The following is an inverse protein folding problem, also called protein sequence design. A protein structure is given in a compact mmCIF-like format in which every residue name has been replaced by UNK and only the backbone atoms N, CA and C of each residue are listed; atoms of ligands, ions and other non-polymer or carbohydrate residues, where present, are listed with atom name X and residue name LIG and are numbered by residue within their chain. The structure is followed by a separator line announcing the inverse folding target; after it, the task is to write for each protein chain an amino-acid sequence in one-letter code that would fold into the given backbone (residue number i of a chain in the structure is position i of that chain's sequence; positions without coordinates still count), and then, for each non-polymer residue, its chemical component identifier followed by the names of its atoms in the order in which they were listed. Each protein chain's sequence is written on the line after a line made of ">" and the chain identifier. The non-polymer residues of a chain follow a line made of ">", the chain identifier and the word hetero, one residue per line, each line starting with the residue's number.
data_IF_917086566172
#
_entry.id   IF_917086566172
#
_cell.length_a   1.000
_cell.length_b   1.000
_cell.length_c   1.000
_cell.angle_alpha   90.00
_cell.angle_beta   90.00
_cell.angle_gamma   90.00
#
_symmetry.space_group_name_H-M   'P 1'
#
loop_
_entity.id
_entity.type
_entity.pdbx_description
1 polymer ?
#
# COMPACT_ATOMS: atom_id res chain seq x y z
N UNK A 1 0.30 -8.66 -1.34
CA UNK A 1 0.81 -8.06 -0.31
C UNK A 1 -0.02 -8.27 0.86
N UNK A 2 0.52 -8.95 1.92
CA UNK A 2 -0.05 -8.65 3.30
C UNK A 2 0.98 -7.86 4.32
N UNK A 3 0.94 -7.22 4.71
CA UNK A 3 1.81 -6.08 5.92
C UNK A 3 1.74 -7.26 7.17
N UNK A 4 2.97 -7.99 7.54
CA UNK A 4 3.16 -8.58 8.63
C UNK A 4 2.95 -7.74 9.73
N UNK A 5 2.33 -8.29 11.13
CA UNK A 5 2.27 -7.99 12.35
C UNK A 5 3.52 -7.04 12.74
N UNK A 6 5.02 -7.69 12.05
CA UNK A 6 6.00 -7.32 12.71
C UNK A 6 6.91 -6.66 12.20
N UNK A 7 6.43 -5.84 10.50
CA UNK A 7 6.17 -5.10 9.63
C UNK A 7 6.01 -3.96 10.55
N UNK A 8 4.39 -3.60 10.80
CA UNK A 8 3.99 -2.99 11.00
C UNK A 8 4.32 -2.43 12.67
N UNK A 9 4.74 -3.11 13.85
CA UNK A 9 5.52 -3.20 14.76
C UNK A 9 6.74 -2.06 14.52
N UNK A 10 7.57 -2.91 13.33
CA UNK A 10 8.85 -1.71 13.24
C UNK A 10 8.51 -0.48 12.75
N UNK A 11 7.27 0.05 11.33
CA UNK A 11 7.13 1.02 11.20
C UNK A 11 6.54 1.82 12.51
N UNK A 12 5.73 1.30 12.97
CA UNK A 12 5.53 2.02 14.60
C UNK A 12 6.58 2.65 15.84
N UNK A 13 7.81 1.67 15.62
CA UNK A 13 8.84 1.89 16.60
C UNK A 13 10.13 3.22 16.18
N UNK A 14 9.49 2.95 14.14
CA UNK A 14 10.66 3.68 13.68
C UNK A 14 9.82 5.50 14.21
N UNK A 15 8.50 5.36 14.02
CA UNK A 15 7.64 6.31 13.57
C UNK A 15 8.16 6.79 15.17
N UNK A 16 7.60 6.40 16.17
CA UNK A 16 7.80 7.01 17.16
C UNK A 16 9.04 7.54 17.94
N UNK A 17 10.45 6.84 16.96
CA UNK A 17 11.89 7.41 17.52
C UNK A 17 12.35 8.38 16.25
N UNK A 18 10.97 9.26 15.37
CA UNK A 18 11.23 10.04 14.43
C UNK A 18 11.98 9.61 13.34
N UNK A 19 12.28 8.16 13.21
CA UNK A 19 12.98 7.67 12.62
C UNK A 19 12.39 7.64 10.59
N UNK A 20 12.82 7.58 9.55
CA UNK A 20 11.86 7.08 8.59
C UNK A 20 11.87 5.35 8.39
N UNK A 21 10.69 4.98 7.77
CA UNK A 21 10.12 3.81 8.32
C UNK A 21 9.82 3.11 7.11
N UNK A 22 10.15 4.23 5.67
CA UNK A 22 9.73 3.45 4.41
C UNK A 22 10.60 2.79 3.74
N UNK A 23 12.24 2.34 4.31
CA UNK A 23 13.03 1.23 4.72
C UNK A 23 12.07 0.13 4.59
N UNK A 24 11.42 -0.14 5.12
CA UNK A 24 11.07 -1.62 5.82
C UNK A 24 9.84 -1.90 4.58
N UNK A 25 8.97 -0.88 4.13
CA UNK A 25 8.07 -0.76 3.07
C UNK A 25 8.91 -1.65 1.75
N UNK A 26 10.06 -0.43 1.38
CA UNK A 26 10.37 -1.04 0.20
C UNK A 26 11.22 -2.22 0.07
N UNK A 27 11.65 -2.41 1.25
CA UNK A 27 12.45 -3.92 1.35
C UNK A 27 11.14 -4.66 1.03
N UNK A 28 10.55 -5.19 1.86
CA UNK A 28 8.88 -5.94 1.57
C UNK A 28 8.62 -6.16 -0.39
N UNK A 29 8.93 -4.61 -0.90
CA UNK A 29 7.95 -4.65 -1.85
C UNK A 29 9.38 -5.41 -3.07
N UNK A 30 10.72 -5.20 -2.23
CA UNK A 30 12.12 -6.18 -3.18
C UNK A 30 11.90 -7.22 -3.03
N UNK A 31 11.48 -7.85 -1.68
CA UNK A 31 11.32 -9.56 -1.71
C UNK A 31 10.45 -10.11 -2.11
N UNK A 32 9.06 -9.25 -2.14
CA UNK A 32 7.79 -9.80 -3.00
C UNK A 32 7.91 -9.74 -4.56
N UNK A 33 8.53 -8.73 -5.16
CA UNK A 33 8.74 -8.69 -6.32
C UNK A 33 9.52 -9.82 -6.61
N UNK A 34 11.38 -9.98 -6.22
CA UNK A 34 11.91 -11.01 -6.59
C UNK A 34 11.39 -12.19 -6.51
N UNK A 35 10.64 -12.69 -5.22
CA UNK A 35 10.10 -14.09 -5.25
C UNK A 35 9.29 -14.15 -6.99
N UNK A 36 8.43 -13.17 -7.17
CA UNK A 36 7.56 -13.06 -8.12
C UNK A 36 8.44 -13.53 -9.84
N UNK A 37 9.41 -12.74 -9.43
CA UNK A 37 10.41 -12.72 -10.72
C UNK A 37 10.76 -14.27 -10.84
N UNK A 38 11.40 -14.76 -9.95
CA UNK A 38 11.58 -16.32 -10.08
C UNK A 38 10.59 -16.98 -10.36
N UNK A 39 9.51 -17.16 -9.83
CA UNK A 39 8.18 -17.90 -10.07
C UNK A 39 7.53 -17.88 -11.69
N UNK A 40 7.77 -16.34 -11.68
CA UNK A 40 7.35 -15.83 -13.34
C UNK A 40 8.10 -17.03 -14.38
N UNK A 41 9.78 -16.34 -14.14
CA UNK A 41 10.31 -17.48 -15.08
C UNK A 41 10.47 -18.48 -15.39
N UNK A 42 10.40 -19.16 -13.58
CA UNK A 42 9.61 -20.94 -14.65
C UNK A 42 8.74 -21.21 -15.22
N UNK A 43 7.44 -20.28 -14.86
CA UNK A 43 6.29 -20.56 -15.67
C UNK A 43 6.58 -20.19 -17.34
N UNK A 44 7.47 -19.16 -17.09
CA UNK A 44 7.89 -18.51 -18.93
C UNK A 44 8.56 -20.21 -19.28
N UNK A 45 9.84 -21.03 -18.77
CA UNK A 45 10.25 -21.93 -18.80
C UNK A 45 9.51 -22.85 -19.24
N UNK A 46 8.65 -23.21 -18.24
CA UNK A 46 7.59 -24.38 -18.45
C UNK A 46 6.32 -23.91 -19.96
N UNK A 47 6.03 -23.22 -20.20
CA UNK A 47 5.35 -22.63 -21.26
C UNK A 47 6.38 -23.02 -22.45
N UNK A 48 7.49 -22.45 -22.55
CA UNK A 48 7.68 -22.52 -23.39
C UNK A 48 8.65 -23.26 -24.12
N UNK A 49 8.52 -24.87 -23.48
CA UNK A 49 8.96 -25.94 -23.52
C UNK A 49 7.61 -26.98 -23.89
N UNK A 50 6.92 -27.03 -23.39
CA UNK A 50 5.59 -27.70 -23.48
C UNK A 50 5.10 -26.90 -24.82
N UNK A 51 5.28 -25.78 -25.61
CA UNK A 51 4.89 -25.68 -26.84
C UNK A 51 6.07 -25.70 -27.77
N UNK A 52 6.14 -27.16 -28.55
CA UNK A 52 7.15 -27.18 -29.38
C UNK A 52 7.16 -26.83 -30.61
N UNK A 53 6.20 -25.84 -31.34
CA UNK A 53 6.20 -25.30 -32.25
C UNK A 53 6.47 -23.58 -31.88
N UNK A 54 7.60 -22.24 -32.42
CA UNK A 54 7.58 -21.40 -32.51
C UNK A 54 6.52 -20.33 -32.69
N UNK A 55 5.10 -20.42 -32.53
CA UNK A 55 4.30 -19.64 -33.36
C UNK A 55 4.19 -18.15 -32.24
N UNK A 56 3.95 -17.16 -32.59
CA UNK A 56 4.11 -15.41 -31.80
C UNK A 56 3.14 -15.61 -30.57
N UNK A 57 1.92 -16.76 -30.94
CA UNK A 57 1.00 -16.54 -29.48
C UNK A 57 0.46 -17.11 -28.74
N UNK A 58 2.32 -18.41 -27.51
CA UNK A 58 2.36 -19.01 -26.90
C UNK A 58 2.26 -18.11 -25.57
N UNK A 59 2.32 -16.94 -25.78
CA UNK A 59 2.27 -15.89 -24.67
C UNK A 59 0.92 -15.90 -24.21
N UNK A 60 0.20 -15.35 -25.36
CA UNK A 60 -1.31 -15.03 -25.21
C UNK A 60 -1.75 -15.77 -24.57
N UNK A 61 -1.85 -17.40 -24.69
CA UNK A 61 -2.71 -18.57 -24.42
C UNK A 61 -1.83 -18.59 -23.33
N UNK A 62 -0.80 -19.33 -22.73
CA UNK A 62 -0.38 -19.67 -21.55
C UNK A 62 -0.46 -18.30 -20.48
N UNK A 63 -0.35 -17.45 -20.68
CA UNK A 63 -0.43 -16.40 -19.76
C UNK A 63 -1.60 -15.51 -19.66
N UNK A 64 -2.78 -15.33 -20.71
CA UNK A 64 -4.36 -14.60 -20.75
C UNK A 64 -5.04 -15.65 -20.94
N UNK A 65 -4.73 -17.31 -20.91
CA UNK A 65 -5.86 -17.85 -20.69
C UNK A 65 -7.21 -17.28 -19.71
N UNK A 66 -8.01 -17.24 -19.93
CA UNK A 66 -9.37 -16.88 -19.27
C UNK A 66 -9.89 -18.24 -18.25
N UNK A 67 -9.00 -19.12 -17.58
CA UNK A 67 -8.97 -19.94 -16.59
C UNK A 67 -8.16 -19.39 -15.50
N UNK A 68 -7.17 -18.74 -15.45
CA UNK A 68 -6.11 -17.88 -14.59
C UNK A 68 -7.16 -17.10 -13.65
N UNK A 69 -6.23 -16.61 -12.58
CA UNK A 69 -6.90 -15.40 -11.64
C UNK A 69 -6.68 -14.41 -12.52
N UNK A 70 -7.86 -13.28 -12.66
CA UNK A 70 -7.70 -12.44 -13.00
C UNK A 70 -6.71 -11.24 -12.95
N UNK A 71 -5.98 -11.42 -12.05
CA UNK A 71 -5.00 -10.50 -11.67
C UNK A 71 -3.87 -10.75 -12.27
N UNK A 72 -3.69 -12.04 -12.34
CA UNK A 72 -2.23 -12.33 -13.68
C UNK A 72 -2.66 -12.21 -14.54
N UNK A 73 -3.96 -12.61 -15.47
CA UNK A 73 -4.02 -11.95 -16.71
C UNK A 73 -4.09 -10.38 -16.60
N UNK A 74 -4.66 -9.61 -15.77
CA UNK A 74 -3.79 -8.25 -16.12
C UNK A 74 -2.57 -7.54 -16.05
N UNK A 75 -1.99 -8.10 -15.20
CA UNK A 75 -0.19 -8.32 -15.12
C UNK A 75 0.16 -8.74 -16.44
N UNK A 76 -0.14 -10.03 -16.46
CA UNK A 76 0.71 -10.08 -18.09
C UNK A 76 0.23 -9.51 -19.20
N UNK A 77 -0.99 -8.86 -19.42
CA UNK A 77 -1.18 -7.82 -20.43
C UNK A 77 -0.72 -6.74 -20.44
N UNK A 78 0.08 -6.78 -19.49
CA UNK A 78 0.80 -5.27 -19.45
C UNK A 78 0.07 -4.01 -18.71
N UNK A 79 -1.17 -4.79 -17.78
CA UNK A 79 -1.75 -3.65 -17.27
C UNK A 79 -1.99 -4.08 -15.77
N UNK A 80 -2.82 -3.01 -14.97
CA UNK A 80 -2.73 -3.57 -13.45
C UNK A 80 -4.61 -3.55 -12.90
N UNK A 81 -4.85 -4.51 -12.46
CA UNK A 81 -6.30 -4.68 -12.14
C UNK A 81 -7.00 -2.98 -11.67
N UNK A 82 -6.21 -2.07 -11.23
CA UNK A 82 -7.00 -0.90 -11.31
C UNK A 82 -7.00 0.14 -12.15
N UNK A 83 -5.98 0.02 -12.82
CA UNK A 83 -6.12 0.82 -13.99
C UNK A 83 -7.49 0.35 -14.98
N UNK A 84 -7.46 -1.30 -15.02
CA UNK A 84 -8.96 -1.32 -15.92
C UNK A 84 -9.71 -0.75 -14.93
N UNK A 85 -10.24 -0.99 -13.28
CA UNK A 85 -11.14 -0.10 -12.59
C UNK A 85 -11.59 1.35 -13.03
N UNK A 86 -10.38 2.01 -13.02
CA UNK A 86 -10.55 3.05 -13.52
C UNK A 86 -10.78 3.51 -14.83
N UNK A 87 -10.26 2.83 -15.76
CA UNK A 87 -11.03 3.23 -16.85
C UNK A 87 -12.19 2.54 -17.32
N UNK A 88 -12.98 1.77 -16.95
CA UNK A 88 -13.67 0.83 -16.60
C UNK A 88 -15.04 1.21 -16.04
N UNK A 89 -14.70 1.37 -15.08
CA UNK A 89 -15.48 2.22 -13.61
C UNK A 89 -16.01 0.47 -12.96
N UNK A 90 -15.42 -0.90 -13.50
CA UNK A 90 -15.50 -1.99 -13.09
C UNK A 90 -14.50 -2.97 -13.24
N UNK A 91 -14.41 -4.16 -12.49
CA UNK A 91 -13.45 -5.12 -12.40
C UNK A 91 -13.90 -6.67 -12.41
N UNK A 92 -14.74 -6.65 -13.29
CA UNK A 92 -15.72 -8.15 -13.06
C UNK A 92 -14.96 -8.81 -14.01
N UNK A 93 -14.71 -10.57 -14.18
CA UNK A 93 -13.93 -11.17 -14.64
C UNK A 93 -14.21 -10.49 -16.10
N UNK A 94 -14.66 -11.08 -16.82
CA UNK A 94 -15.31 -10.35 -18.32
C UNK A 94 -13.90 -9.29 -18.80
N UNK A 95 -14.75 -8.21 -18.19
CA UNK A 95 -14.34 -6.43 -18.37
C UNK A 95 -12.67 -7.12 -18.22
N UNK A 96 -12.31 -7.82 -17.05
CA UNK A 96 -11.02 -7.25 -16.85
C UNK A 96 -10.04 -8.61 -18.18
N UNK A 97 -10.66 -9.67 -18.84
CA UNK A 97 -10.54 -10.23 -19.45
C UNK A 97 -10.10 -9.70 -21.33
N UNK A 98 -11.53 -9.02 -21.18
CA UNK A 98 -11.64 -8.67 -22.70
C UNK A 98 -11.03 -7.25 -22.53
N UNK A 99 -10.18 -6.32 -21.95
CA UNK A 99 -9.50 -5.00 -22.03
C UNK A 99 -7.41 -5.63 -21.22
N UNK A 100 -7.61 -6.90 -21.12
CA UNK A 100 -5.96 -7.31 -21.19
C UNK A 100 -6.27 -7.64 -22.27
N UNK A 101 -6.83 -8.71 -23.21
CA UNK A 101 -6.34 -8.83 -24.61
C UNK A 101 -6.70 -7.83 -25.43
N UNK A 102 -7.75 -6.99 -25.51
CA UNK A 102 -7.11 -6.38 -26.58
C UNK A 102 -6.24 -5.06 -25.99
N UNK A 103 -5.64 -4.75 -24.75
CA UNK A 103 -4.32 -3.94 -24.27
C UNK A 103 -2.90 -4.83 -24.74
N UNK A 104 -3.16 -6.28 -24.85
CA UNK A 104 -2.28 -7.00 -25.56
C UNK A 104 -1.44 -6.96 -26.28
N UNK A 105 -2.91 -7.20 -27.43
CA UNK A 105 -2.74 -6.90 -28.92
C UNK A 105 -2.10 -5.51 -29.22
N UNK A 106 -2.63 -4.49 -28.72
CA UNK A 106 -2.12 -3.01 -28.67
C UNK A 106 -0.82 -3.48 -28.84
N UNK A 107 0.10 -3.59 -27.54
CA UNK A 107 1.30 -3.64 -26.62
C UNK A 107 2.05 -4.53 -27.37
N UNK A 108 1.54 -5.72 -28.45
CA UNK A 108 2.22 -6.55 -28.82
C UNK A 108 2.93 -5.88 -29.98
N UNK A 109 1.93 -5.25 -31.13
CA UNK A 109 2.07 -4.48 -32.40
C UNK A 109 2.99 -3.33 -32.33
N UNK A 110 2.46 -2.68 -30.78
CA UNK A 110 3.86 -1.46 -30.39
C UNK A 110 4.95 -2.06 -30.39
N UNK A 111 5.40 -3.39 -29.64
CA UNK A 111 6.76 -3.94 -29.43
C UNK A 111 6.92 -4.58 -31.24
N UNK A 112 6.36 -5.04 -31.60
CA UNK A 112 6.74 -5.61 -32.73
C UNK A 112 6.96 -4.39 -33.97
N UNK A 113 6.48 -2.59 -34.16
CA UNK A 113 6.60 -2.08 -35.13
C UNK A 113 8.39 -1.27 -34.22
N UNK A 114 8.60 -1.67 -32.74
CA UNK A 114 9.59 -1.01 -32.49
C UNK A 114 10.54 -2.15 -33.10
N UNK A 115 10.70 -3.30 -33.26
CA UNK A 115 11.41 -4.13 -33.55
C UNK A 115 11.70 -4.23 -35.38
N UNK A 116 10.97 -4.09 -35.61
CA UNK A 116 10.85 -4.02 -36.84
C UNK A 116 11.64 -2.02 -37.81
N UNK A 117 11.31 -1.54 -36.79
CA UNK A 117 12.30 -0.19 -37.39
C UNK A 117 13.64 -0.30 -36.28
N UNK A 118 14.33 -0.77 -35.17
CA UNK A 118 15.40 -0.63 -35.18
C UNK A 118 16.13 -2.16 -35.30
N UNK A 119 16.31 -2.52 -36.56
CA UNK A 119 17.24 -3.51 -37.05
C UNK A 119 18.51 -3.86 -36.27
N UNK A 120 19.02 -2.68 -35.83
CA UNK A 120 20.45 -3.15 -35.06
C UNK A 120 20.58 -3.66 -33.84
N UNK A 121 19.42 -3.71 -32.96
CA UNK A 121 19.51 -4.45 -31.91
C UNK A 121 19.19 -5.81 -31.83
N UNK A 122 20.40 -6.36 -31.60
CA UNK A 122 20.16 -7.97 -30.33
C UNK A 122 19.81 -8.09 -29.48
N UNK A 123 18.61 -8.62 -29.21
CA UNK A 123 18.08 -8.85 -27.41
C UNK A 123 17.74 -10.13 -27.51
N UNK A 124 18.93 -10.99 -27.00
CA UNK A 124 18.28 -12.33 -26.36
C UNK A 124 18.26 -12.76 -24.62
N UNK A 125 17.45 -13.09 -24.79
CA UNK A 125 17.12 -13.48 -22.84
C UNK A 125 17.14 -14.68 -22.65
N UNK A 126 17.80 -15.53 -22.40
CA UNK A 126 18.81 -17.04 -21.69
C UNK A 126 18.02 -16.96 -20.65
N UNK A 127 17.05 -17.94 -20.06
CA UNK A 127 16.40 -18.45 -18.74
C UNK A 127 16.69 -19.82 -18.68
N UNK A 128 17.80 -20.37 -17.85
CA UNK A 128 18.47 -22.16 -17.13
C UNK A 128 17.59 -22.01 -16.26
N UNK A 129 16.60 -22.95 -16.21
CA UNK A 129 16.40 -23.91 -14.91
C UNK A 129 16.09 -25.60 -15.11
N UNK A 130 16.60 -26.06 -13.99
CA UNK A 130 16.90 -27.48 -14.06
C UNK A 130 17.66 -28.14 -15.36
N UNK A 131 18.87 -27.73 -15.43
CA UNK A 131 19.65 -28.39 -16.84
C UNK A 131 18.46 -27.67 -18.30
N UNK A 132 17.47 -27.25 -18.22
CA UNK A 132 16.44 -26.48 -19.30
C UNK A 132 17.19 -25.26 -19.47
N UNK A 133 17.27 -24.95 -20.79
CA UNK A 133 17.45 -23.74 -21.62
C UNK A 133 16.96 -23.30 -22.52
N UNK A 134 15.63 -22.26 -22.27
CA UNK A 134 15.27 -21.49 -23.34
C UNK A 134 15.64 -20.65 -23.72
N UNK A 135 15.56 -19.65 -24.95
CA UNK A 135 16.10 -18.20 -24.96
C UNK A 135 14.79 -17.74 -25.75
N UNK A 136 14.62 -16.36 -25.44
CA UNK A 136 13.17 -15.61 -25.73
C UNK A 136 14.16 -14.57 -27.04
N UNK A 137 13.01 -14.30 -27.70
CA UNK A 137 13.82 -13.41 -29.35
C UNK A 137 13.42 -12.15 -28.37
N UNK A 138 13.78 -11.14 -29.19
CA UNK A 138 13.67 -9.27 -28.94
C UNK A 138 12.24 -9.36 -28.44
N UNK A 139 10.87 -9.37 -29.13
CA UNK A 139 9.44 -8.95 -28.81
C UNK A 139 9.15 -10.11 -27.61
N UNK A 140 9.81 -11.05 -27.51
CA UNK A 140 9.08 -12.06 -26.26
C UNK A 140 9.85 -11.93 -25.08
N UNK A 141 11.20 -11.08 -25.20
CA UNK A 141 11.98 -10.18 -23.71
C UNK A 141 11.23 -8.98 -23.59
N UNK A 142 10.98 -8.26 -24.74
CA UNK A 142 10.46 -7.09 -24.12
C UNK A 142 8.79 -7.19 -23.45
N UNK A 143 8.41 -8.40 -23.99
CA UNK A 143 7.10 -8.46 -23.30
C UNK A 143 7.04 -8.96 -21.74
N UNK A 144 8.16 -10.05 -21.99
CA UNK A 144 8.46 -10.17 -20.33
C UNK A 144 8.64 -9.32 -19.48
N UNK A 145 10.08 -8.37 -20.18
CA UNK A 145 10.09 -7.10 -19.24
C UNK A 145 9.30 -6.09 -18.57
N UNK A 146 8.34 -6.00 -19.57
CA UNK A 146 6.95 -5.36 -19.55
C UNK A 146 5.71 -5.71 -18.44
N UNK A 147 6.13 -7.25 -18.09
CA UNK A 147 5.13 -7.93 -17.26
C UNK A 147 5.74 -7.95 -16.08
N UNK A 148 6.99 -8.00 -15.60
CA UNK A 148 8.16 -7.75 -14.48
C UNK A 148 7.91 -6.03 -14.28
N UNK A 149 7.89 -5.23 -14.75
CA UNK A 149 7.84 -3.72 -14.90
C UNK A 149 6.39 -3.16 -14.33
N UNK A 150 5.49 -3.86 -15.03
CA UNK A 150 4.02 -4.11 -13.93
C UNK A 150 3.93 -4.33 -13.07
N UNK A 151 3.96 -5.66 -12.86
CA UNK A 151 3.87 -6.40 -11.15
C UNK A 151 4.98 -5.34 -10.39
N UNK A 152 6.15 -4.86 -10.78
CA UNK A 152 6.85 -4.54 -9.53
C UNK A 152 6.14 -2.89 -9.50
N UNK A 153 5.15 -2.26 -10.53
CA UNK A 153 4.68 -0.97 -10.22
C UNK A 153 3.25 -1.37 -9.50
N UNK A 154 2.34 -2.37 -9.83
CA UNK A 154 1.13 -3.06 -9.32
C UNK A 154 1.64 -3.20 -7.38
N UNK A 155 2.91 -3.90 -7.17
CA UNK A 155 3.23 -4.13 -5.98
C UNK A 155 3.36 -2.71 -5.34
N UNK A 156 4.26 -2.08 -5.61
CA UNK A 156 4.44 -0.80 -4.81
C UNK A 156 3.26 0.05 -5.07
N UNK A 157 2.43 0.19 -5.92
CA UNK A 157 0.57 1.22 -5.70
C UNK A 157 -0.05 0.83 -4.40
N UNK A 158 0.37 -0.92 -4.68
CA UNK A 158 -0.72 -1.72 -3.55
C UNK A 158 0.18 -1.75 -2.10
N UNK A 159 1.55 -1.64 -1.84
CA UNK A 159 2.45 -1.78 -0.52
C UNK A 159 2.18 -0.23 0.20
N UNK A 160 2.01 0.76 0.04
CA UNK A 160 1.90 1.93 0.52
C UNK A 160 0.66 2.22 0.77
N UNK A 161 -0.45 1.89 0.38
CA UNK A 161 -1.46 2.26 0.52
C UNK A 161 -2.01 0.72 2.38
N UNK A 162 -1.27 -0.22 1.83
CA UNK A 162 -1.60 -1.23 2.44
C UNK A 162 -0.95 -1.19 3.70
N UNK A 163 0.05 -0.58 3.76
CA UNK A 163 1.04 -0.39 5.20
C UNK A 163 0.52 0.85 5.84
N UNK A 164 -0.35 1.55 4.93
CA UNK A 164 -0.93 2.95 5.99
C UNK A 164 -1.91 2.02 7.04
N UNK A 165 -3.12 1.72 6.11
CA UNK A 165 -4.23 1.27 6.87
C UNK A 165 -3.93 0.05 7.57
N UNK A 166 -2.75 -0.84 7.59
CA UNK A 166 -2.14 -1.72 8.60
C UNK A 166 -1.83 -1.05 9.79
N UNK A 167 -1.01 0.39 9.64
CA UNK A 167 -0.02 0.74 10.62
C UNK A 167 -1.35 1.85 11.67
N UNK A 168 -2.06 2.55 11.03
CA UNK A 168 -2.87 3.66 11.12
C UNK A 168 -3.92 3.54 12.68
N UNK A 169 -4.62 2.66 12.67
CA UNK A 169 -5.32 2.18 13.73
C UNK A 169 -4.26 1.27 15.00
N UNK A 170 -3.43 0.53 14.99
CA UNK A 170 -2.67 0.32 15.87
C UNK A 170 -1.22 1.60 16.60
N UNK A 171 -1.23 2.33 15.48
CA UNK A 171 -0.04 3.56 15.91
C UNK A 171 -0.90 4.53 17.01
N UNK A 172 -2.63 4.51 16.86
CA UNK A 172 -3.37 5.72 17.70
C UNK A 172 -3.43 4.56 18.76
N UNK A 173 -3.60 3.32 18.46
CA UNK A 173 -4.07 2.57 19.95
C UNK A 173 -2.84 2.81 20.86
N UNK A 174 -1.28 2.55 20.16
CA UNK A 174 0.19 2.66 20.73
C UNK A 174 0.71 3.88 21.42
N UNK A 175 -0.46 4.90 20.87
CA UNK A 175 -0.24 6.80 21.93
C UNK A 175 -1.29 6.44 22.61
N UNK A 176 -2.33 5.83 22.85
CA UNK A 176 -3.17 5.57 23.88
C UNK A 176 -2.80 4.90 25.40
N UNK A 177 -2.10 3.62 24.74
CA UNK A 177 -1.24 2.85 25.82
C UNK A 177 -0.70 3.28 26.14
N UNK A 178 0.46 3.97 25.71
CA UNK A 178 1.86 4.76 26.26
C UNK A 178 1.72 5.53 27.48
N UNK A 179 0.31 6.29 26.62
CA UNK A 179 -0.11 7.40 27.85
C UNK A 179 -1.43 7.07 28.71
N UNK A 180 -1.18 5.80 29.24
CA UNK A 180 -2.49 4.95 30.11
C UNK A 180 -3.68 5.65 30.12
N UNK A 181 -4.26 5.58 28.40
CA UNK A 181 -5.58 6.38 28.28
C UNK A 181 -6.34 4.94 28.53
N UNK A 182 -7.34 4.59 29.46
CA UNK A 182 -8.10 4.11 29.62
C UNK A 182 -8.78 3.43 27.85
N UNK A 183 -9.19 2.14 27.60
CA UNK A 183 -10.25 2.13 26.72
C UNK A 183 -11.38 2.38 26.54
N UNK A 184 -12.08 3.32 27.69
CA UNK A 184 -13.39 3.54 27.54
C UNK A 184 -13.03 4.85 27.02
N UNK A 185 -12.08 5.55 26.72
CA UNK A 185 -11.39 6.54 26.27
C UNK A 185 -11.30 7.06 24.90
N UNK A 186 -11.67 5.71 24.19
CA UNK A 186 -11.09 5.86 22.57
C UNK A 186 -11.98 4.66 22.07
N UNK A 187 -11.70 4.57 20.92
CA UNK A 187 -12.60 3.57 19.92
C UNK A 187 -12.10 3.48 18.54
N UNK A 188 -12.24 2.12 18.07
CA UNK A 188 -12.09 2.08 16.52
C UNK A 188 -13.15 2.08 15.49
N UNK A 189 -14.40 1.45 16.23
CA UNK A 189 -15.49 1.92 15.66
C UNK A 189 -16.41 2.36 16.72
N UNK A 190 -17.44 3.55 16.50
CA UNK A 190 -18.61 3.91 17.09
C UNK A 190 -19.56 2.69 17.20
N UNK A 191 -20.12 2.25 17.81
CA UNK A 191 -21.38 1.50 17.89
C UNK A 191 -22.54 1.97 17.94
N UNK A 192 -23.57 2.06 17.02
CA UNK A 192 -24.84 3.04 17.81
C UNK A 192 -25.42 3.56 16.62
N UNK A 193 -24.82 4.23 15.35
CA UNK A 193 -25.83 4.41 14.30
C UNK A 193 -26.19 3.46 13.21
N UNK A 194 -27.49 3.11 13.41
CA UNK A 194 -28.33 2.54 12.37
C UNK A 194 -28.54 3.70 11.41
N UNK A 195 -27.15 3.09 10.09
CA UNK A 195 -27.35 3.80 8.90
C UNK A 195 -28.73 4.38 8.22
N UNK A 196 -28.97 5.13 8.34
CA UNK A 196 -30.03 5.71 7.26
C UNK A 196 -29.67 5.92 6.10
N UNK A 197 -30.35 4.99 5.17
CA UNK A 197 -29.62 4.41 3.81
C UNK A 197 -29.14 5.74 2.79
N UNK A 198 -28.88 6.97 3.49
CA UNK A 198 -28.57 8.23 3.14
C UNK A 198 -27.36 8.79 3.81
N UNK A 199 -26.72 8.43 4.31
CA UNK A 199 -25.78 9.15 5.78
C UNK A 199 -23.89 8.48 4.62
N UNK A 200 -23.39 9.03 3.93
CA UNK A 200 -22.54 8.80 3.37
C UNK A 200 -21.34 9.05 4.62
N UNK A 201 -21.40 8.61 5.66
CA UNK A 201 -20.02 8.65 6.61
C UNK A 201 -19.19 8.16 5.79
N UNK A 202 -18.02 8.84 5.47
CA UNK A 202 -16.70 7.79 5.34
C UNK A 202 -15.86 7.45 6.45
N UNK A 203 -15.15 6.56 6.09
CA UNK A 203 -14.33 5.96 7.22
C UNK A 203 -13.19 6.90 8.11
N UNK A 204 -13.58 7.07 8.96
CA UNK A 204 -12.68 7.38 10.01
C UNK A 204 -11.80 6.26 10.94
N UNK A 205 -10.27 6.81 10.91
CA UNK A 205 -9.72 5.77 11.60
C UNK A 205 -9.74 5.33 12.82
N UNK A 206 -10.48 6.84 13.71
CA UNK A 206 -9.97 6.25 15.11
C UNK A 206 -11.07 7.45 15.76
N UNK A 207 -11.39 7.19 16.73
CA UNK A 207 -11.93 8.17 18.23
C UNK A 207 -11.27 7.89 19.19
N UNK A 208 -11.17 9.76 20.28
CA UNK A 208 -10.92 9.62 21.24
C UNK A 208 -11.94 10.30 21.86
N UNK A 209 -12.53 9.89 23.23
CA UNK A 209 -13.70 9.98 23.80
C UNK A 209 -13.43 10.24 25.25
N UNK A 210 -14.40 11.98 25.25
CA UNK A 210 -14.57 12.74 26.59
C UNK A 210 -15.62 12.53 27.23
N UNK A 211 -16.23 11.76 27.91
CA UNK A 211 -17.78 11.55 28.54
C UNK A 211 -18.51 11.72 27.61
N UNK A 212 -19.13 12.56 26.56
CA UNK A 212 -20.46 12.01 25.85
C UNK A 212 -19.71 12.91 24.58
N UNK A 213 -18.66 13.67 24.68
CA UNK A 213 -17.60 14.08 23.68
C UNK A 213 -17.11 13.11 22.54
N UNK A 214 -17.33 13.12 21.07
CA UNK A 214 -16.34 12.04 20.09
C UNK A 214 -15.94 13.04 19.24
N UNK A 215 -14.27 12.43 19.15
CA UNK A 215 -13.22 13.49 18.69
C UNK A 215 -12.73 12.48 17.35
N UNK A 216 -13.13 12.71 16.18
CA UNK A 216 -12.69 11.98 15.22
C UNK A 216 -11.06 12.35 15.02
N UNK A 217 -10.63 10.92 14.98
CA UNK A 217 -9.08 11.20 15.00
C UNK A 217 -8.44 10.30 13.06
N UNK A 218 -7.13 11.51 12.56
CA UNK A 218 -7.28 10.68 11.21
C UNK A 218 -5.65 10.26 11.23
N UNK A 219 -5.25 9.25 10.82
CA UNK A 219 -3.51 8.74 10.56
C UNK A 219 -3.36 8.96 9.01
N UNK A 220 -2.32 9.62 8.92
CA UNK A 220 -1.75 9.87 7.60
C UNK A 220 0.05 9.55 7.38
N UNK A 221 0.00 8.68 6.65
CA UNK A 221 1.38 8.16 6.39
C UNK A 221 1.81 8.59 5.02
N UNK A 222 2.18 10.43 5.39
CA UNK A 222 2.67 11.10 4.28
C UNK A 222 3.56 11.06 3.36
N UNK A 223 3.80 11.23 2.35
CA UNK A 223 4.76 10.79 1.16
C UNK A 223 5.26 12.87 0.77
N UNK A 224 6.36 12.99 0.01
CA UNK A 224 6.96 14.05 -0.05
C UNK A 224 6.03 14.89 -1.19
N UNK A 225 5.32 13.90 -1.98
CA UNK A 225 4.59 14.20 -3.21
C UNK A 225 3.33 14.08 -3.06
N UNK A 226 2.54 14.27 -1.72
CA UNK A 226 0.97 14.63 -1.79
C UNK A 226 1.17 15.33 -0.54
N UNK A 227 1.02 16.43 -0.04
CA UNK A 227 1.27 17.25 1.00
C UNK A 227 -0.44 17.21 1.32
N UNK A 228 -1.25 17.24 -0.05
CA UNK A 228 -2.56 18.09 0.00
C UNK A 228 -3.27 16.66 0.70
N UNK A 229 -2.70 15.43 1.07
CA UNK A 229 -2.96 14.43 2.24
C UNK A 229 -3.91 14.90 3.22
N UNK A 230 -3.17 16.35 3.84
CA UNK A 230 -3.58 16.61 5.20
C UNK A 230 -5.34 16.90 5.42
N UNK A 231 -5.01 17.97 4.03
CA UNK A 231 -6.55 18.20 3.71
C UNK A 231 -8.34 17.28 3.77
N UNK A 232 -7.74 16.08 4.25
CA UNK A 232 -8.28 14.80 4.40
C UNK A 232 -9.08 15.37 5.83
N UNK A 233 -8.74 16.29 6.58
CA UNK A 233 -8.89 16.58 8.01
C UNK A 233 -10.02 17.72 8.32
N UNK A 234 -10.10 18.37 6.84
CA UNK A 234 -10.94 19.50 6.50
C UNK A 234 -12.34 18.70 6.03
N UNK A 235 -11.71 17.60 4.95
CA UNK A 235 -13.01 17.07 4.08
C UNK A 235 -13.80 16.30 5.03
N UNK A 236 -12.89 15.78 6.64
CA UNK A 236 -13.34 14.54 7.32
C UNK A 236 -14.09 15.48 8.61
N UNK A 237 -14.02 16.91 8.58
CA UNK A 237 -13.89 17.35 10.09
C UNK A 237 -13.19 16.73 11.18
N UNK A 238 -12.22 16.36 11.17
CA UNK A 238 -11.48 15.62 11.97
C UNK A 238 -10.77 16.61 13.08
N UNK A 239 -10.79 15.93 14.41
CA UNK A 239 -10.53 17.10 15.67
C UNK A 239 -8.78 16.87 15.64
N UNK A 240 -8.40 15.68 15.44
CA UNK A 240 -6.70 15.44 15.96
C UNK A 240 -6.33 14.32 14.66
N UNK A 241 -5.46 15.18 13.99
CA UNK A 241 -4.88 14.78 12.92
C UNK A 241 -3.11 14.44 13.49
N UNK A 242 -2.59 12.72 13.16
CA UNK A 242 -1.49 12.05 13.35
C UNK A 242 -0.69 12.18 11.98
N UNK A 243 0.23 12.64 11.61
CA UNK A 243 0.95 12.01 10.37
C UNK A 243 2.51 12.13 11.01
N UNK A 244 3.57 10.92 9.61
CA UNK A 244 4.51 11.18 9.88
C UNK A 244 5.64 12.25 9.63
N UNK A 245 5.20 13.26 8.88
CA UNK A 245 5.77 14.14 8.86
C UNK A 245 4.53 15.69 7.94
N UNK A 246 4.75 16.50 8.63
CA UNK A 246 3.90 17.81 8.45
C UNK A 246 4.83 18.84 7.69
N UNK A 247 4.36 19.90 6.65
CA UNK A 247 4.97 20.90 6.53
C UNK A 247 4.18 21.76 7.31
N UNK A 248 5.02 23.17 7.28
CA UNK A 248 4.73 24.32 7.64
C UNK A 248 3.58 24.90 7.64
N UNK A 249 3.20 24.77 6.49
CA UNK A 249 1.76 25.44 5.82
C UNK A 249 0.87 24.33 7.05
N UNK A 250 1.23 22.93 6.51
CA UNK A 250 0.23 21.92 7.26
C UNK A 250 -0.21 22.54 8.75
N UNK A 251 0.84 22.69 9.22
CA UNK A 251 0.67 22.99 10.96
C UNK A 251 0.24 24.59 11.19
N UNK A 252 0.59 25.30 10.35
CA UNK A 252 -0.13 26.39 10.54
C UNK A 252 -1.64 26.04 9.69
N UNK A 253 -2.16 25.46 8.81
CA UNK A 253 -3.50 25.50 8.38
C UNK A 253 -3.91 24.53 9.59
N UNK A 254 -3.85 23.25 10.53
CA UNK A 254 -4.31 22.91 11.30
C UNK A 254 -4.30 23.89 12.49
N UNK A 255 -3.54 24.37 12.98
CA UNK A 255 -3.69 25.24 13.91
C UNK A 255 -4.93 26.66 13.52
N UNK A 256 -4.86 26.83 12.79
CA UNK A 256 -6.19 27.90 12.15
C UNK A 256 -7.57 27.33 12.36
N UNK A 257 -7.72 26.26 11.87
CA UNK A 257 -8.50 25.54 11.82
C UNK A 257 -8.87 24.42 13.46
N UNK A 258 -8.24 25.18 14.37
CA UNK A 258 -8.25 24.72 15.64
C UNK A 258 -8.46 23.54 15.72
N UNK A 259 -7.53 22.60 14.96
CA UNK A 259 -7.29 20.91 14.93
C UNK A 259 -6.28 20.30 15.44
N UNK A 260 -6.15 19.56 16.16
CA UNK A 260 -4.82 18.97 17.28
C UNK A 260 -4.02 18.24 16.18
N UNK A 261 -2.66 18.16 15.82
CA UNK A 261 -1.57 17.74 15.52
C UNK A 261 -0.54 17.13 15.74
N UNK A 262 -0.46 15.83 15.58
CA UNK A 262 1.01 15.21 15.96
C UNK A 262 1.63 15.39 14.86
N UNK A 263 3.20 15.75 14.51
CA UNK A 263 4.49 14.77 13.33
C UNK A 263 5.24 13.95 14.20
N UNK A 264 5.00 12.79 13.95
CA UNK A 264 6.02 11.61 14.42
C UNK A 264 7.83 11.54 13.91
N UNK A 265 7.59 12.21 13.18
CA UNK A 265 8.92 11.97 12.06
C UNK A 265 9.63 13.79 12.80
N UNK A 266 9.85 13.67 13.91
CA UNK A 266 10.49 14.63 14.62
C UNK A 266 10.90 14.35 16.09
N UNK A 267 11.99 14.83 16.48
CA UNK A 267 12.89 14.32 18.00
C UNK A 267 12.05 14.57 18.82
N UNK A 268 11.16 13.37 19.22
CA UNK A 268 10.26 13.53 20.46
C UNK A 268 8.96 13.98 19.75
N UNK A 269 8.53 13.86 19.13
CA UNK A 269 7.58 14.00 18.12
C UNK A 269 6.17 13.76 18.63
N UNK A 270 6.59 12.48 18.96
CA UNK A 270 5.29 11.66 19.53
C UNK A 270 4.70 12.18 20.43
N UNK A 271 5.46 12.81 21.67
CA UNK A 271 5.46 13.08 23.21
C UNK A 271 4.22 14.50 22.55
N UNK A 272 4.44 15.14 21.86
CA UNK A 272 3.73 16.29 21.40
C UNK A 272 1.80 15.78 21.67
N UNK A 273 1.54 14.18 21.48
CA UNK A 273 -0.07 13.31 21.66
C UNK A 273 0.15 14.26 22.86
N UNK A 274 0.05 14.26 24.13
CA UNK A 274 0.08 14.68 25.35
C UNK A 274 -0.52 16.23 25.24
N UNK A 275 -0.26 17.13 24.56
CA UNK A 275 -0.63 17.95 24.81
C UNK A 275 -2.07 17.73 24.03
N UNK A 276 -2.24 16.68 23.20
CA UNK A 276 -3.54 16.71 22.40
C UNK A 276 -4.81 16.12 23.50
N UNK A 277 -4.37 15.34 24.37
CA UNK A 277 -5.23 14.70 25.42
C UNK A 277 -5.09 15.82 26.52
N UNK A 278 -4.32 16.43 26.62
CA UNK A 278 -4.57 17.68 28.07
C UNK A 278 -6.19 19.17 27.19
N UNK A 279 -5.83 19.39 25.99
CA UNK A 279 -6.49 19.60 25.44
C UNK A 279 -8.02 19.65 25.22
N UNK A 280 -7.81 18.42 25.04
CA UNK A 280 -9.59 17.74 24.90
C UNK A 280 -9.86 16.47 26.83
N UNK A 281 -9.09 17.45 27.11
CA UNK A 281 -9.78 16.91 28.36
C UNK A 281 -9.80 15.27 28.72
N UNK A 282 -9.24 14.23 27.76
CA UNK A 282 -8.82 12.75 27.68
C UNK A 282 -7.99 12.58 28.94
N UNK A 283 -8.48 11.60 30.09
CA UNK A 283 -7.61 11.23 30.70
C UNK A 283 -6.06 10.15 30.83
N UNK A 284 -5.09 10.61 31.27
CA UNK A 284 -3.90 9.95 30.85
C UNK A 284 -3.15 10.07 31.88
N UNK A 285 -1.76 8.89 31.80
CA UNK A 285 -0.97 9.24 33.08
C UNK A 285 0.31 9.35 32.14
N UNK A 286 1.33 10.03 33.02
CA UNK A 286 2.72 10.47 32.36
C UNK A 286 3.63 9.39 31.78
N UNK A 287 4.08 9.63 30.50
CA UNK A 287 4.51 8.53 29.47
C UNK A 287 5.76 7.86 30.84
N UNK A 288 5.81 6.53 30.45
CA UNK A 288 7.03 5.91 31.19
C UNK A 288 8.36 5.95 31.26
N UNK A 289 9.07 5.88 31.75
CA UNK A 289 10.79 5.88 31.71
C UNK A 289 11.29 5.37 30.79
N UNK A 290 10.62 4.20 30.65
CA UNK A 290 11.37 3.33 29.52
C UNK A 290 10.37 2.55 28.38
N UNK A 291 10.25 3.68 27.49
CA UNK A 291 9.45 3.64 26.48
C UNK A 291 9.54 2.54 25.46
N UNK A 292 10.55 2.04 25.38
CA UNK A 292 11.02 1.29 24.58
C UNK A 292 10.02 -0.36 25.37
N UNK A 293 10.61 -0.90 26.59
CA UNK A 293 10.29 -1.82 27.39
C UNK A 293 8.45 -1.89 27.18
N UNK A 294 8.03 -1.03 27.39
CA UNK A 294 6.62 -0.77 27.53
C UNK A 294 5.96 -1.10 26.42
N UNK A 295 6.60 -0.43 25.46
CA UNK A 295 6.05 -0.58 24.11
C UNK A 295 5.89 -2.37 23.26
N UNK A 296 6.82 -3.21 24.09
CA UNK A 296 6.53 -4.31 23.40
C UNK A 296 5.54 -5.04 25.09
N UNK A 297 5.09 -4.74 25.73
CA UNK A 297 3.83 -4.80 26.31
C UNK A 297 2.92 -4.33 25.32
N UNK A 298 2.75 -3.12 25.32
CA UNK A 298 1.49 -2.53 24.42
C UNK A 298 1.19 -3.27 22.80
N UNK A 299 2.59 -3.64 22.09
CA UNK A 299 1.98 -4.30 21.06
C UNK A 299 1.77 -5.96 21.03
N UNK A 300 2.18 -6.72 22.36
CA UNK A 300 1.51 -7.87 22.73
C UNK A 300 0.08 -7.71 22.81
N UNK A 301 -0.60 -6.61 23.49
CA UNK A 301 -1.83 -6.41 23.29
C UNK A 301 -2.65 -5.98 22.25
N UNK A 302 -2.06 -5.15 21.28
CA UNK A 302 -2.40 -4.67 19.94
C UNK A 302 -2.57 -5.57 19.26
N UNK A 303 -1.52 -6.56 18.62
CA UNK A 303 -1.58 -7.59 17.77
C UNK A 303 -1.61 -9.16 18.12
N UNK A 304 -2.33 -9.10 18.88
CA UNK A 304 -2.95 -10.56 19.56
C UNK A 304 -3.55 -11.45 18.37
#
# INVERSE_FOLDING_TARGET
>A
MTITEQVAKNIIKKLLKGEDYRIEIVTLIDAEFLQFVVDFFKKVVDAKFKNQDITIDWYKKEFLNSKLPTNDIAINSGLNKKTIHNMFNSSTREIVIDASDEHYDLLYESIKNLVDTEHDLELTLTIKFKGVSVDLNVSESLIVINTLAVKRAAIRGGSWSTAGKRVEKPLMQTLCKLYGVSDKNYALKIKGKELEEDEFEREIDFYLIEGKNQYKCEVKLMGIGNPESADAVIARASKVFVADKLSNTNKNQLTSLNTEWVELRSDGGFKRFENVLKNLKIPYTKLPSNVDKELEVVFKEIFR
#
